data_IF_887147300960
#
_entry.id   IF_887147300960
#
_cell.length_a   1.000
_cell.length_b   1.000
_cell.length_c   1.000
_cell.angle_alpha   90.00
_cell.angle_beta   90.00
_cell.angle_gamma   90.00
#
_symmetry.space_group_name_H-M   'P 1'
#
loop_
_entity.id
_entity.type
_entity.pdbx_description
1 polymer ?
#
# COMPACT_ATOMS: atom_id res chain seq x y z
N UNK A 1 8.74 -20.68 27.03
CA UNK A 1 8.34 -19.20 26.60
C UNK A 1 7.54 -18.94 25.81
N UNK A 2 6.19 -18.92 24.85
CA UNK A 2 6.04 -19.14 23.74
C UNK A 2 5.50 -17.56 23.45
N UNK A 3 6.19 -17.53 22.64
CA UNK A 3 6.47 -15.66 22.03
C UNK A 3 5.48 -15.38 21.26
N UNK A 4 5.12 -14.11 21.29
CA UNK A 4 3.56 -13.52 20.52
C UNK A 4 4.43 -13.51 19.13
N UNK A 5 3.61 -14.11 17.90
CA UNK A 5 3.69 -13.57 16.00
C UNK A 5 3.58 -11.89 16.51
N UNK A 6 4.46 -11.37 15.43
CA UNK A 6 3.70 -9.63 14.89
C UNK A 6 3.86 -10.05 13.46
N UNK A 7 2.96 -10.09 12.92
CA UNK A 7 2.82 -10.22 11.38
C UNK A 7 3.19 -8.69 10.88
N UNK A 8 3.87 -8.55 9.57
CA UNK A 8 4.30 -7.60 9.12
C UNK A 8 3.80 -7.78 7.66
N UNK A 9 2.89 -7.24 7.09
CA UNK A 9 2.77 -7.08 5.11
C UNK A 9 2.99 -5.79 4.89
N UNK A 10 4.33 -5.45 4.52
CA UNK A 10 4.68 -4.31 3.92
C UNK A 10 4.84 -4.05 2.09
N UNK A 11 3.51 -3.29 1.74
CA UNK A 11 3.14 -3.54 0.15
C UNK A 11 3.59 -4.80 -0.46
N UNK A 12 2.44 -5.49 -0.10
CA UNK A 12 2.64 -7.16 -0.32
C UNK A 12 1.07 -7.56 -0.87
N UNK A 13 0.45 -7.50 0.14
CA UNK A 13 -1.31 -7.41 -0.47
C UNK A 13 -2.09 -7.43 -1.71
N UNK A 14 -1.49 -5.99 -2.03
CA UNK A 14 -2.31 -5.83 -3.36
C UNK A 14 -1.26 -6.42 -4.52
N UNK A 15 -0.32 -7.53 -4.41
CA UNK A 15 -0.13 -8.37 -5.62
C UNK A 15 -0.70 -9.64 -5.74
N UNK A 16 -1.35 -9.75 -4.75
CA UNK A 16 -2.81 -11.12 -4.66
C UNK A 16 -3.66 -10.52 -5.88
N UNK A 17 -3.91 -11.37 -6.72
CA UNK A 17 -4.58 -10.66 -7.70
C UNK A 17 -6.24 -11.16 -7.70
N UNK A 18 -6.37 -12.17 -6.79
CA UNK A 18 -8.14 -12.11 -6.60
C UNK A 18 -8.02 -11.47 -5.24
N UNK A 19 -9.30 -11.01 -5.13
CA UNK A 19 -10.36 -10.53 -4.09
C UNK A 19 -10.25 -11.42 -3.12
N UNK A 20 -10.46 -12.72 -3.10
CA UNK A 20 -11.12 -14.25 -2.76
C UNK A 20 -9.86 -14.29 -1.85
N UNK A 21 -8.43 -14.24 -2.58
CA UNK A 21 -7.65 -14.99 -2.02
C UNK A 21 -6.77 -14.30 -1.20
N UNK A 22 -7.30 -12.57 -1.16
CA UNK A 22 -7.10 -11.39 -0.60
C UNK A 22 -7.23 -12.11 0.98
N UNK A 23 -9.03 -12.32 0.97
CA UNK A 23 -9.59 -12.26 2.00
C UNK A 23 -9.05 -13.27 2.75
N UNK A 24 -9.02 -14.60 1.83
CA UNK A 24 -8.58 -15.75 2.85
C UNK A 24 -6.82 -15.72 2.74
N UNK A 25 -6.03 -14.97 2.46
CA UNK A 25 -4.48 -14.91 2.82
C UNK A 25 -5.02 -14.12 4.54
N UNK A 26 -5.77 -12.67 4.64
CA UNK A 26 -6.21 -12.31 6.18
C UNK A 26 -6.38 -13.23 7.30
N UNK A 27 -7.85 -14.34 6.71
CA UNK A 27 -8.61 -15.38 7.57
C UNK A 27 -7.03 -16.13 7.98
N UNK A 28 -5.95 -16.71 7.08
CA UNK A 28 -4.94 -17.61 7.44
C UNK A 28 -3.90 -16.52 8.67
N UNK A 29 -3.80 -15.45 8.35
CA UNK A 29 -3.06 -14.90 9.35
C UNK A 29 -3.60 -14.55 10.74
N UNK A 30 -5.05 -14.57 10.47
CA UNK A 30 -5.70 -14.38 11.61
C UNK A 30 -5.71 -16.11 12.69
N UNK A 31 -5.35 -16.71 12.04
CA UNK A 31 -5.45 -18.18 12.48
C UNK A 31 -4.27 -18.41 13.12
N UNK A 32 -3.20 -17.84 12.84
CA UNK A 32 -2.19 -17.74 13.64
C UNK A 32 -1.95 -16.77 14.63
N UNK A 33 -3.36 -16.72 15.00
CA UNK A 33 -3.28 -15.43 16.75
C UNK A 33 -2.02 -14.65 17.26
N UNK A 34 -2.22 -13.37 15.89
CA UNK A 34 -0.76 -12.59 16.21
C UNK A 34 -1.16 -11.64 17.14
N UNK A 35 -0.32 -11.27 17.98
CA UNK A 35 -0.18 -10.45 19.29
C UNK A 35 -0.28 -8.48 18.25
N UNK A 36 -0.32 -8.93 17.15
CA UNK A 36 -0.18 -7.75 15.89
C UNK A 36 -0.31 -8.22 14.46
N UNK A 37 -0.78 -7.62 14.08
CA UNK A 37 -1.08 -7.31 12.36
C UNK A 37 -0.42 -6.25 11.54
N UNK A 38 0.39 -5.72 11.45
CA UNK A 38 0.32 -4.27 10.44
C UNK A 38 0.62 -4.46 9.15
N UNK A 39 -0.30 -3.96 8.63
CA UNK A 39 -0.86 -3.83 7.62
C UNK A 39 -0.04 -2.30 6.48
N UNK A 40 0.63 -2.70 5.37
CA UNK A 40 1.16 -1.30 5.00
C UNK A 40 0.69 -0.71 3.74
N UNK A 41 0.02 -0.41 3.02
CA UNK A 41 -0.39 -0.55 1.81
C UNK A 41 -0.53 1.02 1.22
N UNK A 42 -0.64 1.24 -0.69
CA UNK A 42 -0.45 2.52 -0.87
C UNK A 42 -2.17 2.93 -1.23
N UNK A 43 -2.54 3.93 -0.41
CA UNK A 43 -3.90 4.61 -0.64
C UNK A 43 -4.39 4.56 -2.04
N UNK A 44 -4.85 3.79 -2.61
CA UNK A 44 -4.90 4.14 -4.40
C UNK A 44 -5.65 3.03 -5.29
N UNK A 45 -6.85 3.71 -5.94
CA UNK A 45 -7.32 1.96 -6.69
C UNK A 45 -6.82 1.79 -7.78
N UNK A 46 -6.06 0.96 -8.05
CA UNK A 46 -5.41 0.65 -9.43
C UNK A 46 -6.10 -1.12 -9.47
N UNK A 47 -7.21 -1.27 -8.57
CA UNK A 47 -8.26 -2.91 -8.74
C UNK A 47 -8.80 -2.13 -10.13
N UNK A 48 -9.54 -1.22 -9.80
CA UNK A 48 -10.22 -0.49 -11.07
C UNK A 48 -10.14 -0.89 -12.17
N UNK A 49 -11.30 -2.15 -12.97
CA UNK A 49 -11.35 -2.53 -14.09
C UNK A 49 -11.09 -1.81 -15.59
N UNK A 50 -11.78 -0.30 -14.90
CA UNK A 50 -12.21 0.61 -16.29
C UNK A 50 -11.05 1.13 -16.81
N UNK A 51 -10.55 0.91 -17.53
CA UNK A 51 -9.44 1.28 -17.95
C UNK A 51 -8.94 3.55 -18.29
N UNK A 52 -9.82 3.86 -17.93
CA UNK A 52 -9.82 5.15 -18.18
C UNK A 52 -9.83 6.11 -16.93
N UNK A 53 -10.66 5.45 -15.65
CA UNK A 53 -10.56 5.71 -14.16
C UNK A 53 -9.28 5.24 -13.54
N UNK A 54 -9.14 4.16 -14.10
CA UNK A 54 -7.33 3.43 -13.56
C UNK A 54 -5.84 4.04 -13.95
N UNK A 55 -6.35 4.57 -15.08
CA UNK A 55 -5.35 5.52 -15.88
C UNK A 55 -5.28 6.92 -15.24
N UNK A 56 -6.40 7.57 -14.87
CA UNK A 56 -6.46 9.05 -13.75
C UNK A 56 -5.91 8.37 -12.61
N UNK A 57 -6.58 7.02 -11.64
CA UNK A 57 -5.63 6.60 -10.71
C UNK A 57 -4.47 6.67 -10.61
N UNK A 58 -4.01 6.25 -10.98
CA UNK A 58 -2.20 5.74 -11.69
C UNK A 58 -1.89 7.44 -11.85
N UNK A 59 -2.23 8.22 -12.87
CA UNK A 59 -1.41 9.10 -12.74
C UNK A 59 -1.47 10.28 -11.82
N UNK A 60 -2.49 10.44 -10.88
CA UNK A 60 -2.83 11.18 -9.62
C UNK A 60 -1.75 10.74 -8.56
N UNK A 61 -1.86 9.03 -8.75
CA UNK A 61 -0.78 8.52 -7.26
C UNK A 61 0.67 8.71 -7.87
N UNK A 62 0.75 8.88 -8.74
CA UNK A 62 2.64 8.66 -9.03
C UNK A 62 3.28 10.17 -9.93
N UNK A 63 2.10 11.41 -9.71
CA UNK A 63 2.07 12.50 -9.87
C UNK A 63 2.91 13.19 -8.62
N UNK A 64 1.87 13.00 -7.69
CA UNK A 64 2.18 13.17 -6.30
C UNK A 64 3.39 12.36 -5.06
N UNK A 65 3.52 11.07 -5.72
CA UNK A 65 4.73 10.59 -5.25
C UNK A 65 6.26 11.19 -6.20
N UNK A 66 5.89 11.03 -7.75
CA UNK A 66 7.08 12.09 -7.59
C UNK A 66 7.62 13.18 -6.89
N UNK A 67 6.72 14.04 -6.93
CA UNK A 67 6.24 15.54 -6.16
C UNK A 67 7.07 15.17 -4.62
N UNK A 68 6.93 14.06 -4.26
CA UNK A 68 7.38 13.75 -3.19
C UNK A 68 8.74 13.59 -2.93
N UNK A 69 9.47 12.64 -3.99
CA UNK A 69 10.54 12.16 -4.31
C UNK A 69 11.53 13.05 -4.49
N UNK A 70 10.87 14.43 -5.18
CA UNK A 70 12.07 15.28 -5.85
C UNK A 70 12.27 16.34 -5.04
N UNK A 71 11.26 16.31 -3.85
CA UNK A 71 11.66 17.26 -1.64
C UNK A 71 12.62 16.50 -1.36
N UNK A 72 13.13 14.89 -1.61
CA UNK A 72 14.08 14.65 -0.46
C UNK A 72 15.53 14.98 -0.97
N UNK A 73 15.66 15.56 0.60
CA UNK A 73 17.24 16.45 0.18
C UNK A 73 17.95 15.84 0.27
N UNK A 74 18.14 14.36 1.16
CA UNK A 74 19.36 13.97 1.81
C UNK A 74 20.03 12.63 0.16
N UNK A 75 19.30 12.63 -0.46
CA UNK A 75 19.62 12.01 -1.95
C UNK A 75 19.74 12.93 -2.98
N UNK A 76 21.10 12.40 -3.98
CA UNK A 76 21.42 12.75 -5.51
C UNK A 76 20.13 12.67 -6.27
N UNK A 77 20.10 13.32 -7.71
CA UNK A 77 19.33 13.23 -8.87
C UNK A 77 19.46 12.13 -9.19
N UNK A 78 20.70 11.06 -9.19
CA UNK A 78 21.13 9.87 -9.75
C UNK A 78 19.62 8.81 -8.84
N UNK A 79 19.95 8.86 -7.37
CA UNK A 79 19.21 7.97 -6.90
C UNK A 79 17.36 8.34 -6.85
N UNK A 80 17.47 9.50 -7.32
CA UNK A 80 15.89 9.87 -7.21
C UNK A 80 15.20 9.70 -8.29
N UNK A 81 16.19 9.76 -9.88
CA UNK A 81 15.89 9.00 -10.90
C UNK A 81 15.91 7.50 -10.65
N UNK A 82 16.53 7.02 -9.93
CA UNK A 82 16.76 5.42 -9.98
C UNK A 82 14.89 5.04 -9.29
N UNK A 83 14.50 6.07 -8.15
CA UNK A 83 13.30 5.66 -7.38
C UNK A 83 12.20 5.79 -7.99
N UNK A 84 12.23 6.81 -9.00
CA UNK A 84 10.92 7.33 -10.13
C UNK A 84 11.53 5.86 -11.09
N UNK A 85 12.39 5.55 -11.41
CA UNK A 85 12.44 4.17 -12.29
C UNK A 85 12.03 3.31 -11.99
N UNK A 86 12.00 3.03 -10.59
CA UNK A 86 11.40 1.55 -9.98
C UNK A 86 10.07 1.95 -10.18
N UNK A 87 9.37 2.75 -9.55
CA UNK A 87 8.01 2.90 -9.89
C UNK A 87 7.90 2.99 -11.14
N UNK A 88 8.34 3.45 -12.26
CA UNK A 88 7.95 3.67 -13.66
C UNK A 88 7.53 2.16 -14.12
N UNK A 89 8.11 0.86 -13.39
CA UNK A 89 7.97 -0.32 -13.69
C UNK A 89 6.03 -0.78 -12.71
N UNK A 90 5.87 -0.36 -11.93
CA UNK A 90 4.78 -0.17 -11.47
C UNK A 90 3.23 0.51 -12.63
N UNK A 91 3.94 1.72 -12.84
CA UNK A 91 3.45 2.25 -13.74
C UNK A 91 2.82 1.08 -15.53
N UNK A 92 3.84 0.43 -15.73
CA UNK A 92 4.02 -0.01 -16.86
C UNK A 92 2.93 -1.12 -16.20
N UNK A 93 3.02 -2.14 -15.47
CA UNK A 93 2.09 -3.35 -14.69
C UNK A 93 0.09 -2.83 -14.61
N UNK A 94 0.43 -1.90 -14.08
CA UNK A 94 -1.32 -1.08 -14.24
C UNK A 94 -1.82 -0.76 -15.06
N UNK A 95 -1.05 -0.04 -16.18
CA UNK A 95 -1.79 0.49 -17.60
C UNK A 95 -1.13 0.09 -18.67
N UNK A 96 -0.02 -0.63 -18.52
CA UNK A 96 0.49 -1.58 -19.57
C UNK A 96 0.07 -3.04 -20.23
N UNK A 97 -0.76 -3.84 -18.99
CA UNK A 97 -0.87 -5.15 -19.12
C UNK A 97 -2.34 -5.06 -19.12
N UNK A 98 -2.92 -6.08 -20.03
CA UNK A 98 -4.13 -6.74 -19.87
C UNK A 98 -4.54 -6.84 -18.34
N UNK A 99 -5.83 -6.99 -18.17
CA UNK A 99 -6.27 -7.06 -16.33
C UNK A 99 -5.92 -8.22 -15.52
N UNK A 100 -5.81 -9.54 -16.41
CA UNK A 100 -5.26 -11.20 -15.80
C UNK A 100 -4.21 -10.86 -15.69
N UNK A 101 -3.28 -10.52 -16.04
CA UNK A 101 -1.75 -9.99 -16.23
C UNK A 101 -1.45 -9.06 -15.11
N UNK A 102 -1.67 -8.50 -14.52
CA UNK A 102 -1.38 -6.89 -13.58
C UNK A 102 -1.78 -7.89 -12.28
N UNK A 103 -0.55 -7.45 -11.22
CA UNK A 103 -0.07 -7.48 -10.14
C UNK A 103 -0.25 -6.08 -9.46
N UNK A 104 0.05 -5.41 -9.73
CA UNK A 104 0.31 -3.45 -9.14
C UNK A 104 -1.37 -3.61 -8.64
N UNK A 105 -2.68 -4.22 -8.19
CA UNK A 105 -4.02 -4.46 -8.16
C UNK A 105 -4.06 -3.42 -6.57
N UNK A 106 -3.79 -2.37 -5.99
CA UNK A 106 -3.94 -1.38 -5.13
C UNK A 106 -5.20 -1.21 -4.68
N UNK A 107 -5.91 -1.00 -3.74
CA UNK A 107 -6.95 -0.79 -3.10
C UNK A 107 -6.78 0.33 -2.25
N UNK A 108 -8.06 1.18 -2.35
CA UNK A 108 -8.42 2.29 -1.01
C UNK A 108 -8.31 1.43 0.41
N UNK A 109 -7.32 1.94 1.63
CA UNK A 109 -7.20 1.76 2.97
C UNK A 109 -8.81 1.30 3.06
N UNK A 110 -9.96 2.21 3.04
CA UNK A 110 -11.82 1.26 3.60
C UNK A 110 -11.56 -0.37 3.20
N UNK A 111 -11.11 -0.28 1.93
CA UNK A 111 -11.42 -1.79 1.27
C UNK A 111 -10.48 -2.78 2.27
N UNK A 112 -9.16 -2.77 2.80
CA UNK A 112 -8.19 -3.45 3.73
C UNK A 112 -8.79 -3.15 4.61
N UNK A 113 -9.43 -3.04 5.48
CA UNK A 113 -9.99 -2.25 6.64
C UNK A 113 -11.72 -3.08 6.76
N UNK A 114 -12.07 -3.48 5.57
CA UNK A 114 -13.28 -4.41 5.45
C UNK A 114 -13.05 -5.51 5.53
N UNK A 115 -11.89 -6.36 5.07
CA UNK A 115 -11.63 -7.09 4.56
C UNK A 115 -11.05 -7.68 6.25
N UNK A 116 -10.54 -7.27 7.04
CA UNK A 116 -9.51 -7.14 8.27
C UNK A 116 -10.93 -7.38 9.39
N UNK A 117 -11.71 -6.11 9.07
CA UNK A 117 -12.99 -6.69 10.26
C UNK A 117 -14.03 -7.58 9.65
N UNK A 118 -14.22 -8.56 8.33
CA UNK A 118 -14.58 -9.67 7.92
C UNK A 118 -13.60 -10.79 8.75
N UNK A 119 -12.18 -10.50 9.05
CA UNK A 119 -11.75 -11.32 9.36
C UNK A 119 -11.23 -11.70 11.21
N UNK A 120 -12.31 -10.54 11.71
CA UNK A 120 -12.16 -10.36 12.65
C UNK A 120 -10.72 -9.57 13.60
N UNK A 121 -10.20 -8.82 13.11
CA UNK A 121 -9.23 -7.84 13.45
C UNK A 121 -10.16 -7.02 13.88
N UNK A 122 -9.59 -6.08 15.00
CA UNK A 122 -9.55 -4.75 15.46
C UNK A 122 -9.10 -3.93 15.16
N UNK A 123 -9.27 -2.49 14.68
CA UNK A 123 -8.25 -1.77 14.49
C UNK A 123 -7.78 -1.35 15.80
N UNK A 124 -6.31 -0.72 16.00
CA UNK A 124 -5.52 0.01 17.17
C UNK A 124 -5.37 1.08 17.10
N UNK A 125 -6.42 2.46 16.88
CA UNK A 125 -5.91 3.51 16.77
C UNK A 125 -5.09 4.31 17.16
N UNK A 126 -5.08 3.85 18.71
CA UNK A 126 -4.36 4.83 20.04
C UNK A 126 -3.14 4.09 19.75
N UNK A 127 -2.70 3.36 19.06
CA UNK A 127 -0.99 2.92 19.09
C UNK A 127 -0.40 3.93 18.29
N UNK A 128 -1.17 4.71 17.24
CA UNK A 128 -0.39 4.96 16.12
C UNK A 128 -0.95 6.41 16.31
N UNK A 129 0.24 7.63 16.92
CA UNK A 129 -0.15 9.08 16.78
C UNK A 129 -0.79 9.38 15.23
N UNK A 130 -1.93 9.83 15.14
CA UNK A 130 -2.09 10.33 13.69
C UNK A 130 -1.01 11.09 13.16
N UNK A 131 -0.92 10.69 11.95
CA UNK A 131 0.37 11.20 10.78
C UNK A 131 -0.19 13.01 11.31
N UNK A 132 0.42 13.69 11.66
CA UNK A 132 0.39 15.31 11.21
C UNK A 132 0.57 15.35 9.79
N UNK A 133 -0.77 16.05 9.70
CA UNK A 133 -0.64 16.07 8.14
C UNK A 133 0.63 17.01 7.54
N UNK A 134 1.05 16.43 6.64
CA UNK A 134 1.90 17.45 6.00
C UNK A 134 2.05 17.15 4.59
N UNK A 135 1.58 18.60 3.95
CA UNK A 135 1.60 18.75 2.61
C UNK A 135 2.87 18.52 2.08
N UNK A 136 2.91 17.33 0.80
CA UNK A 136 4.25 17.78 0.04
C UNK A 136 5.41 17.87 0.43
N UNK A 137 5.97 17.11 1.45
CA UNK A 137 7.26 17.74 2.21
C UNK A 137 7.67 17.49 3.45
N UNK A 138 7.04 16.29 4.18
CA UNK A 138 6.79 15.68 5.52
C UNK A 138 7.88 15.78 6.21
N UNK A 139 8.33 16.57 7.53
CA UNK A 139 9.20 16.04 8.86
C UNK A 139 8.41 15.31 9.74
N UNK A 140 8.30 14.08 9.77
CA UNK A 140 7.56 13.15 11.49
C UNK A 140 8.40 13.60 12.62
N UNK A 141 8.61 13.98 13.29
CA UNK A 141 9.41 13.58 14.40
C UNK A 141 8.71 13.07 15.72
N UNK A 142 9.19 11.94 15.99
CA UNK A 142 8.43 11.59 17.36
C UNK A 142 9.39 11.89 18.56
N UNK A 143 9.67 12.18 19.42
CA UNK A 143 10.11 12.71 20.86
C UNK A 143 9.69 11.63 21.32
#
# INVERSE_FOLDING_TARGET
TSGKIIVNASLALHHIQSDRLRSETIARVKEMQPGAFLLIEPNVDHYEPNFHRRFQNCYRHFHHLFQVIDRIGQIGTADKNALKLFFGREIEDIIGKDDKDRFEKHEPASQWIDRLKASDFTIKSDLLKAPVEAGCGVEISYR
#
